data_IF_582629743008
#
_entry.id   IF_582629743008
#
_cell.length_a   1.000
_cell.length_b   1.000
_cell.length_c   1.000
_cell.angle_alpha   90.00
_cell.angle_beta   90.00
_cell.angle_gamma   90.00
#
_symmetry.space_group_name_H-M   'P 1'
#
loop_
_entity.id
_entity.type
_entity.pdbx_description
1 polymer ?
#
# COMPACT_ATOMS: atom_id res chain seq x y z
N UNK A 1 9.75 6.63 -38.41
CA UNK A 1 9.90 6.07 -36.73
C UNK A 1 8.39 5.97 -36.36
N UNK A 2 7.94 4.21 -36.42
CA UNK A 2 6.85 3.69 -36.38
C UNK A 2 5.77 3.94 -35.24
N UNK A 3 4.99 4.70 -34.81
CA UNK A 3 4.43 4.78 -33.48
C UNK A 3 2.78 3.87 -33.13
N UNK A 4 3.22 2.79 -32.92
CA UNK A 4 2.48 2.03 -33.01
C UNK A 4 1.40 2.11 -31.84
N UNK A 5 2.23 2.27 -30.47
CA UNK A 5 1.50 1.98 -29.25
C UNK A 5 2.66 2.95 -28.70
N UNK A 6 2.70 3.50 -27.26
CA UNK A 6 3.74 4.65 -26.47
C UNK A 6 3.86 2.96 -25.14
N UNK A 7 5.28 2.68 -25.55
CA UNK A 7 5.61 1.14 -24.54
C UNK A 7 5.65 1.72 -23.52
N UNK A 8 6.57 3.21 -23.24
CA UNK A 8 6.79 3.64 -21.64
C UNK A 8 5.73 3.95 -21.31
N UNK A 9 4.72 4.56 -21.27
CA UNK A 9 3.52 5.05 -21.34
C UNK A 9 3.12 3.67 -20.74
N UNK A 10 2.78 2.57 -21.23
CA UNK A 10 2.33 1.43 -21.05
C UNK A 10 3.05 1.23 -19.21
N UNK A 11 4.09 0.92 -19.76
CA UNK A 11 5.29 0.48 -18.48
C UNK A 11 4.99 1.37 -17.12
N UNK A 12 4.36 2.53 -17.56
CA UNK A 12 4.70 3.72 -16.75
C UNK A 12 3.04 3.32 -15.44
N UNK A 13 2.00 3.09 -16.50
CA UNK A 13 0.43 2.97 -15.64
C UNK A 13 0.62 1.35 -15.26
N UNK A 14 1.52 0.32 -15.86
CA UNK A 14 1.67 -1.18 -15.30
C UNK A 14 2.48 -0.82 -13.62
N UNK A 15 3.72 0.10 -13.68
CA UNK A 15 4.53 0.31 -12.39
C UNK A 15 3.53 1.35 -11.57
N UNK A 16 2.91 2.40 -11.85
CA UNK A 16 1.60 2.53 -10.96
C UNK A 16 0.60 1.74 -10.40
N UNK A 17 0.30 0.45 -11.23
CA UNK A 17 -0.22 -0.64 -10.42
C UNK A 17 0.38 -0.73 -9.33
N UNK A 18 1.07 -1.50 -9.36
CA UNK A 18 2.43 -2.13 -8.47
C UNK A 18 2.81 -1.11 -7.42
N UNK A 19 2.84 0.22 -7.60
CA UNK A 19 2.89 1.37 -6.31
C UNK A 19 1.68 1.41 -5.61
N UNK A 20 0.43 1.33 -6.35
CA UNK A 20 -1.00 1.23 -5.88
C UNK A 20 -0.95 0.22 -4.54
N UNK A 21 -0.37 -1.12 -5.24
CA UNK A 21 -0.61 -2.23 -4.63
C UNK A 21 0.63 -2.62 -3.13
N UNK A 22 1.96 -1.52 -3.15
CA UNK A 22 2.72 -1.15 -2.02
C UNK A 22 1.43 -0.56 -0.74
N UNK A 23 0.97 0.63 -1.93
CA UNK A 23 0.67 1.39 -0.67
C UNK A 23 -0.78 0.66 -0.42
N UNK A 24 -1.79 -0.26 -0.70
CA UNK A 24 -2.28 -1.03 -0.52
C UNK A 24 -2.32 -1.64 0.91
N UNK A 25 -1.26 -2.81 0.47
CA UNK A 25 -0.15 -3.89 1.90
C UNK A 25 -0.32 -3.22 2.92
N UNK A 26 0.41 -2.20 2.48
CA UNK A 26 1.18 -1.79 3.42
C UNK A 26 0.49 -1.12 4.83
N UNK A 27 -0.84 -0.81 4.47
CA UNK A 27 -2.06 -0.41 5.40
C UNK A 27 -2.07 -1.49 6.26
N UNK A 28 -1.92 -2.46 5.55
CA UNK A 28 -2.74 -3.84 6.45
C UNK A 28 -1.42 -4.40 7.80
N UNK A 29 -2.34 -4.54 9.11
CA UNK A 29 -1.56 -4.89 10.10
C UNK A 29 -1.20 -6.16 10.12
N UNK A 30 0.33 -6.21 10.48
CA UNK A 30 1.28 -7.61 10.36
C UNK A 30 1.36 -8.53 11.45
N UNK A 31 0.79 -7.70 13.05
CA UNK A 31 1.41 -7.90 14.42
C UNK A 31 1.98 -7.28 14.83
N UNK A 32 3.11 -6.19 13.99
CA UNK A 32 4.41 -5.68 14.21
C UNK A 32 4.32 -3.84 14.29
N UNK A 33 4.78 -3.65 15.44
CA UNK A 33 4.41 -2.17 15.62
C UNK A 33 5.55 -1.14 14.59
N UNK A 34 4.65 -0.69 13.91
CA UNK A 34 5.24 0.39 12.94
C UNK A 34 4.52 1.93 13.39
N UNK A 35 4.85 2.99 13.27
CA UNK A 35 4.78 4.31 13.31
C UNK A 35 3.67 4.66 12.23
N UNK A 36 3.41 3.85 11.44
CA UNK A 36 2.92 4.18 10.09
C UNK A 36 1.01 3.73 10.26
N UNK A 37 1.29 3.14 11.72
CA UNK A 37 0.17 2.79 12.46
C UNK A 37 -1.09 4.50 12.31
N UNK A 38 -0.06 4.99 12.97
CA UNK A 38 -0.78 6.50 13.89
C UNK A 38 -1.01 7.25 12.20
N UNK A 39 -0.58 7.29 11.59
CA UNK A 39 -0.37 8.24 10.40
C UNK A 39 -2.21 8.93 9.78
N UNK A 40 -3.19 8.00 9.68
CA UNK A 40 -4.51 8.53 9.64
C UNK A 40 -5.17 9.42 10.89
N UNK A 41 -4.16 9.31 12.38
CA UNK A 41 -4.69 10.40 13.12
C UNK A 41 -4.37 11.62 13.36
N UNK A 42 -5.60 12.54 13.82
CA UNK A 42 -5.61 13.80 13.60
C UNK A 42 -5.90 14.26 14.99
N UNK A 43 -4.69 15.16 15.51
CA UNK A 43 -5.14 15.88 16.89
C UNK A 43 -5.69 17.03 16.93
N UNK A 44 -6.75 17.44 17.67
CA UNK A 44 -6.53 18.84 18.00
C UNK A 44 -6.05 19.42 18.97
N UNK A 45 -5.13 20.48 18.34
CA UNK A 45 -4.54 21.05 18.59
C UNK A 45 -4.26 22.71 18.56
N UNK A 46 -4.20 23.54 19.87
CA UNK A 46 -4.03 25.00 19.40
C UNK A 46 -5.58 25.44 18.48
N UNK A 47 -6.87 24.85 18.39
CA UNK A 47 -8.19 25.09 17.53
C UNK A 47 -8.13 24.65 16.12
N UNK A 48 -7.01 23.85 16.11
CA UNK A 48 -7.20 23.53 14.98
C UNK A 48 -6.90 22.04 14.35
N UNK A 49 -6.93 21.06 13.51
CA UNK A 49 -6.75 19.65 13.25
C UNK A 49 -5.57 19.46 13.10
N UNK A 50 -4.77 19.24 13.73
CA UNK A 50 -2.91 18.42 12.82
C UNK A 50 -2.41 17.04 13.05
N UNK A 51 -2.20 16.75 12.09
CA UNK A 51 -1.03 15.12 12.30
C UNK A 51 -0.36 14.86 13.27
N UNK A 52 -0.34 14.04 13.87
CA UNK A 52 0.22 13.28 15.46
C UNK A 52 1.65 13.61 15.30
N UNK A 53 2.33 13.67 14.07
CA UNK A 53 3.33 13.66 13.66
C UNK A 53 3.56 15.54 14.01
N UNK A 54 3.21 16.30 14.22
CA UNK A 54 3.47 17.71 14.45
C UNK A 54 3.32 18.33 15.60
N UNK A 55 2.56 17.43 16.34
CA UNK A 55 2.83 17.06 18.27
C UNK A 55 3.21 16.09 19.11
N UNK A 56 4.25 14.97 18.61
CA UNK A 56 4.65 14.31 19.16
C UNK A 56 5.55 13.59 18.41
N UNK A 57 6.48 12.99 18.92
CA UNK A 57 7.54 11.47 18.46
C UNK A 57 6.71 10.78 18.66
N UNK A 58 6.62 9.86 17.39
CA UNK A 58 6.04 8.13 17.18
C UNK A 58 7.63 7.10 17.56
N UNK A 59 8.18 6.30 18.42
CA UNK A 59 8.79 5.06 18.06
C UNK A 59 8.36 3.81 18.28
N UNK A 60 9.21 2.77 17.97
CA UNK A 60 8.84 1.73 17.90
C UNK A 60 9.77 1.13 19.55
N UNK A 61 9.66 0.84 20.93
CA UNK A 61 10.24 0.66 21.73
C UNK A 61 10.29 -0.92 21.62
N UNK A 62 9.22 -1.82 21.43
CA UNK A 62 8.99 -2.85 21.26
C UNK A 62 8.40 -3.70 19.99
N UNK A 63 8.60 -4.94 19.88
CA UNK A 63 7.89 -5.10 18.15
C UNK A 63 6.37 -5.35 18.32
N UNK A 64 5.90 -5.02 19.35
CA UNK A 64 4.49 -5.53 19.80
C UNK A 64 4.12 -3.83 20.63
N UNK A 65 5.08 -2.58 20.19
CA UNK A 65 4.56 -1.67 21.13
C UNK A 65 4.87 -0.42 20.91
N UNK A 66 4.16 0.50 20.78
CA UNK A 66 4.02 2.35 20.17
C UNK A 66 3.95 2.99 21.44
N UNK A 67 5.59 3.55 21.48
CA UNK A 67 5.84 4.94 21.96
C UNK A 67 5.64 6.22 21.60
N UNK A 68 4.78 7.07 22.27
CA UNK A 68 4.75 8.40 21.66
C UNK A 68 5.30 9.29 22.96
N UNK A 69 5.96 9.82 22.48
CA UNK A 69 6.79 11.60 23.49
C UNK A 69 5.86 12.61 22.86
N UNK A 70 5.10 12.72 23.81
CA UNK A 70 4.10 14.46 23.02
C UNK A 70 5.16 15.55 23.71
N UNK A 71 5.04 16.60 22.98
CA UNK A 71 6.14 17.57 23.34
C UNK A 71 5.55 18.75 24.28
N UNK A 72 4.05 19.00 24.17
CA UNK A 72 3.56 19.20 25.11
C UNK A 72 2.56 18.73 26.13
N UNK A 73 2.94 18.91 27.24
CA UNK A 73 2.29 18.04 28.59
C UNK A 73 0.29 18.33 28.45
N UNK A 74 0.63 19.76 27.96
CA UNK A 74 -1.09 19.85 28.29
C UNK A 74 -2.38 19.11 26.52
N UNK A 75 -1.18 18.55 25.84
CA UNK A 75 -1.74 18.11 24.90
C UNK A 75 -1.47 16.34 24.90
N UNK A 76 -1.24 15.63 25.86
CA UNK A 76 -1.26 14.58 26.41
C UNK A 76 -2.66 13.87 26.10
N UNK A 77 -3.58 14.29 26.49
CA UNK A 77 -4.97 13.95 26.80
C UNK A 77 -5.44 13.94 25.09
N UNK A 78 -5.44 14.95 24.60
CA UNK A 78 -5.82 15.36 23.13
C UNK A 78 -5.24 14.20 22.43
N UNK A 79 -3.82 13.77 22.45
CA UNK A 79 -3.31 12.88 21.43
C UNK A 79 -4.41 11.62 22.31
N UNK A 80 -4.56 10.99 23.46
CA UNK A 80 -4.91 9.63 23.63
C UNK A 80 -6.52 10.17 23.02
N UNK A 81 -6.93 11.09 23.45
CA UNK A 81 -8.32 10.73 23.22
C UNK A 81 -8.66 10.28 21.04
N UNK A 82 -7.58 11.16 20.05
CA UNK A 82 -7.75 10.71 19.22
C UNK A 82 -7.15 9.64 18.24
N UNK A 83 -6.60 8.72 19.09
CA UNK A 83 -6.04 8.01 19.46
C UNK A 83 -7.30 6.91 19.07
N UNK A 84 -7.56 6.97 20.49
CA UNK A 84 -8.75 6.08 20.66
C UNK A 84 -10.49 6.18 19.61
N UNK A 85 -10.15 7.48 18.99
CA UNK A 85 -11.23 8.08 18.61
C UNK A 85 -11.37 7.48 16.42
N UNK A 86 -9.88 7.58 16.06
CA UNK A 86 -9.68 6.97 15.33
C UNK A 86 -10.28 5.61 14.93
N UNK A 87 -10.33 4.96 15.32
CA UNK A 87 -11.54 3.55 15.66
C UNK A 87 -10.10 2.68 14.99
N UNK A 88 -8.84 2.58 15.19
CA UNK A 88 -7.63 1.89 15.01
C UNK A 88 -7.62 0.51 16.06
N UNK A 89 -8.54 0.32 17.08
CA UNK A 89 -8.42 -0.52 18.20
C UNK A 89 -7.58 -0.56 18.78
N UNK A 90 -7.05 0.67 19.32
CA UNK A 90 -5.49 0.71 20.25
C UNK A 90 -6.40 1.45 21.30
N UNK A 91 -5.50 0.76 22.66
CA UNK A 91 -5.95 1.34 23.99
C UNK A 91 -4.66 2.23 24.40
N UNK A 92 -4.38 3.53 24.23
CA UNK A 92 -2.96 3.96 24.63
C UNK A 92 -2.87 3.73 25.96
N UNK A 93 -1.79 3.73 26.67
CA UNK A 93 -1.55 3.80 28.41
C UNK A 93 -0.81 5.68 28.50
N UNK A 94 -1.34 6.00 29.49
CA UNK A 94 -0.96 7.65 29.80
C UNK A 94 0.30 6.98 30.61
N UNK A 95 1.26 7.39 30.63
CA UNK A 95 2.88 7.53 31.30
C UNK A 95 3.18 8.94 31.08
N UNK A 96 2.74 10.04 32.21
CA UNK A 96 3.46 11.01 32.36
C UNK A 96 2.92 12.07 31.27
N UNK A 97 4.21 12.38 30.50
CA UNK A 97 4.27 12.79 28.75
C UNK A 97 4.27 11.72 27.63
N UNK A 98 4.45 10.77 28.30
CA UNK A 98 4.50 9.44 26.78
C UNK A 98 2.80 8.88 26.46
N UNK A 99 3.11 8.35 25.95
CA UNK A 99 2.05 7.25 25.43
C UNK A 99 2.52 6.06 25.58
N UNK A 100 2.41 4.83 26.03
CA UNK A 100 2.07 3.29 25.41
C UNK A 100 1.00 2.85 24.66
N UNK A 101 0.97 2.08 23.51
CA UNK A 101 0.37 2.01 22.73
C UNK A 101 0.24 0.24 22.80
N UNK A 102 -0.20 -0.86 23.29
CA UNK A 102 0.23 -2.29 23.34
C UNK A 102 -0.78 -2.62 21.71
N UNK A 103 0.11 -3.29 21.05
CA UNK A 103 -0.71 -3.60 19.83
C UNK A 103 -1.27 -5.18 20.44
N UNK A 104 -2.12 -5.98 20.13
CA UNK A 104 -2.60 -7.15 20.41
C UNK A 104 -1.95 -7.69 19.18
N UNK A 105 -2.33 -8.96 19.54
CA UNK A 105 -1.88 -10.07 19.36
C UNK A 105 -2.86 -10.79 17.89
N UNK A 106 -2.26 -10.63 16.75
CA UNK A 106 -3.49 -11.13 15.94
C UNK A 106 -3.39 -12.72 16.44
N UNK A 107 -4.57 -13.33 15.86
CA UNK A 107 -4.97 -14.95 16.28
C UNK A 107 -5.05 -15.08 14.93
N UNK A 108 -5.51 -16.91 15.02
CA UNK A 108 -5.16 -16.69 13.59
C UNK A 108 -6.17 -16.73 12.27
N UNK A 109 -7.50 -16.97 13.45
CA UNK A 109 -8.73 -16.31 12.20
C UNK A 109 -8.48 -14.61 11.55
N UNK A 110 -7.86 -14.20 12.74
CA UNK A 110 -7.61 -12.24 11.67
C UNK A 110 -6.46 -12.35 11.30
N UNK A 111 -5.25 -13.16 10.83
CA UNK A 111 -4.16 -13.65 10.03
C UNK A 111 -4.60 -13.85 8.60
N UNK A 112 -5.51 -15.00 8.83
CA UNK A 112 -6.46 -15.40 7.44
C UNK A 112 -7.30 -14.55 7.11
N UNK A 113 -7.87 -13.51 7.80
CA UNK A 113 -8.70 -12.76 7.01
C UNK A 113 -7.68 -11.27 6.49
N UNK A 114 -6.70 -10.98 7.04
CA UNK A 114 -5.63 -10.54 6.46
C UNK A 114 -5.14 -10.61 4.89
N UNK A 115 -4.67 -12.04 5.47
CA UNK A 115 -4.28 -12.78 3.84
C UNK A 115 -5.33 -12.55 2.63
N UNK A 116 -6.32 -12.91 3.10
CA UNK A 116 -8.16 -12.85 2.22
C UNK A 116 -7.71 -11.44 1.54
N UNK A 117 -7.73 -10.56 2.50
CA UNK A 117 -7.29 -8.66 2.05
C UNK A 117 -6.77 -8.89 1.01
N UNK A 118 -5.41 -9.03 1.61
CA UNK A 118 -3.92 -8.74 0.85
C UNK A 118 -4.19 -9.53 -0.78
N UNK A 119 -4.58 -11.00 -0.77
CA UNK A 119 -5.00 -11.20 -2.13
C UNK A 119 -6.47 -10.73 -2.93
N UNK A 120 -7.07 -10.19 -2.70
CA UNK A 120 -7.81 -9.16 -3.06
C UNK A 120 -7.39 -7.85 -3.31
N UNK A 121 -6.32 -6.99 -2.35
CA UNK A 121 -5.62 -6.47 -3.37
C UNK A 121 -4.85 -6.68 -4.36
N UNK A 122 -4.14 -7.28 -4.63
CA UNK A 122 -3.40 -8.50 -5.76
C UNK A 122 -3.99 -8.62 -6.49
N UNK A 123 -5.40 -9.13 -6.65
CA UNK A 123 -6.19 -9.00 -7.89
C UNK A 123 -6.71 -7.96 -8.53
N UNK A 124 -6.58 -7.07 -7.37
CA UNK A 124 -7.36 -5.68 -8.47
C UNK A 124 -6.23 -4.80 -9.06
N UNK A 125 -4.63 -5.33 -8.16
CA UNK A 125 -3.63 -4.84 -8.86
C UNK A 125 -3.79 -5.50 -10.34
N UNK A 126 -4.01 -7.00 -10.68
CA UNK A 126 -3.78 -7.66 -12.14
C UNK A 126 -4.93 -7.49 -12.39
N UNK A 127 -5.93 -6.88 -12.15
CA UNK A 127 -6.96 -6.60 -13.47
C UNK A 127 -6.29 -5.33 -13.95
N UNK A 128 -5.91 -3.81 -13.22
CA UNK A 128 -5.29 -3.34 -13.47
C UNK A 128 -4.57 -3.14 -14.82
N UNK A 129 -3.54 -4.20 -14.31
CA UNK A 129 -2.11 -4.11 -15.51
C UNK A 129 -2.87 -5.05 -16.42
N UNK A 130 -3.95 -5.97 -16.41
CA UNK A 130 -4.55 -6.76 -17.72
C UNK A 130 -5.53 -5.50 -18.44
N UNK A 131 -5.90 -4.79 -17.82
CA UNK A 131 -6.32 -3.75 -18.43
C UNK A 131 -5.70 -2.80 -19.76
N UNK A 132 -4.12 -2.54 -18.61
CA UNK A 132 -3.25 -1.79 -19.42
C UNK A 132 -2.40 -2.26 -20.95
N UNK A 133 -2.71 -4.16 -20.71
CA UNK A 133 -2.27 -4.63 -21.49
C UNK A 133 -3.26 -4.85 -22.61
N UNK A 134 -4.74 -4.85 -22.63
CA UNK A 134 -5.53 -4.85 -23.18
C UNK A 134 -5.43 -3.45 -23.94
N UNK A 135 -5.36 -2.43 -23.26
CA UNK A 135 -5.40 -1.06 -24.17
C UNK A 135 -3.87 -1.25 -25.34
N UNK A 136 -2.74 -1.50 -24.43
CA UNK A 136 -1.67 -1.92 -25.49
C UNK A 136 -1.96 -2.58 -26.80
N UNK A 137 -2.70 -3.80 -26.31
CA UNK A 137 -2.86 -4.67 -27.42
C UNK A 137 -4.11 -4.11 -28.55
N UNK A 138 -5.22 -3.68 -28.13
CA UNK A 138 -5.94 -2.63 -29.26
C UNK A 138 -5.43 -1.99 -29.98
N UNK A 139 -4.34 -1.09 -29.20
CA UNK A 139 -3.67 0.21 -29.88
C UNK A 139 -2.56 -0.16 -31.00
N UNK A 140 -1.79 -1.34 -30.85
CA UNK A 140 -1.63 -2.07 -32.05
C UNK A 140 -2.17 -3.13 -32.74
N UNK A 141 -3.36 -3.38 -32.83
CA UNK A 141 -4.43 -3.90 -33.84
C UNK A 141 -4.28 -2.51 -34.47
N UNK A 142 -4.83 -1.64 -34.17
CA UNK A 142 -5.28 -0.28 -35.06
C UNK A 142 -4.38 -0.11 -35.77
N UNK A 143 -3.38 0.34 -35.14
CA UNK A 143 -1.68 0.75 -35.91
C UNK A 143 -1.55 -0.33 -37.32
N UNK A 144 -1.76 -1.78 -37.10
CA UNK A 144 -1.42 -2.32 -38.08
C UNK A 144 -2.68 -1.93 -39.31
N UNK A 145 -3.97 -2.14 -38.53
CA UNK A 145 -5.14 -1.53 -39.31
C UNK A 145 -4.86 -0.42 -40.33
N UNK A 146 -4.69 0.86 -39.52
CA UNK A 146 -3.94 1.85 -40.15
C UNK A 146 -3.38 1.86 -41.77
N UNK A 147 -2.40 1.20 -41.13
CA UNK A 147 -1.05 0.81 -41.91
C UNK A 147 0.17 1.97 -41.48
N UNK A 148 0.11 1.75 -39.91
CA UNK A 148 0.56 2.65 -39.18
C UNK A 148 2.04 2.09 -39.33
N UNK A 149 1.86 0.80 -38.70
CA UNK A 149 2.96 -0.19 -38.36
C UNK A 149 2.35 -1.69 -39.75
N UNK A 150 3.94 -1.94 -39.89
CA UNK A 150 3.42 -3.84 -40.41
C UNK A 150 2.92 -5.01 -39.11
N UNK A 151 2.88 -5.93 -40.19
CA UNK A 151 2.63 -7.43 -39.11
C UNK A 151 3.88 -7.47 -38.36
N UNK A 152 4.85 -7.50 -39.05
CA UNK A 152 5.78 -7.80 -38.14
C UNK A 152 6.35 -7.07 -36.79
N UNK A 153 6.37 -6.08 -37.18
CA UNK A 153 6.75 -4.83 -35.94
C UNK A 153 4.96 -5.07 -34.88
N UNK A 154 4.06 -5.37 -35.66
CA UNK A 154 3.06 -5.39 -34.33
C UNK A 154 3.03 -6.57 -34.01
N UNK A 155 3.75 -7.40 -34.43
CA UNK A 155 4.01 -9.01 -33.40
C UNK A 155 5.14 -8.60 -32.64
N UNK A 156 6.66 -7.90 -33.06
CA UNK A 156 7.33 -7.80 -32.41
C UNK A 156 6.68 -6.88 -31.10
N UNK A 157 6.10 -5.83 -31.16
CA UNK A 157 5.28 -5.13 -30.29
C UNK A 157 4.33 -5.84 -28.99
N UNK A 158 4.00 -6.32 -29.81
CA UNK A 158 2.95 -7.48 -28.74
C UNK A 158 3.50 -8.53 -27.75
N UNK A 159 4.56 -9.08 -28.19
CA UNK A 159 5.59 -9.60 -27.68
C UNK A 159 6.10 -9.18 -26.09
N UNK A 160 6.60 -7.56 -26.31
CA UNK A 160 6.95 -6.97 -25.77
C UNK A 160 5.96 -6.53 -24.53
N UNK A 161 4.65 -6.02 -24.68
CA UNK A 161 3.50 -5.77 -23.99
C UNK A 161 3.17 -7.35 -23.11
N UNK A 162 3.40 -8.21 -23.93
CA UNK A 162 3.13 -9.12 -22.83
C UNK A 162 4.32 -10.04 -21.93
N UNK A 163 5.20 -9.80 -22.24
CA UNK A 163 6.27 -9.98 -21.57
C UNK A 163 6.24 -9.35 -20.66
N UNK A 164 6.38 -7.49 -20.84
CA UNK A 164 5.77 -6.67 -19.72
C UNK A 164 4.76 -6.98 -18.40
N UNK A 165 3.76 -7.15 -19.27
CA UNK A 165 2.53 -7.88 -18.48
C UNK A 165 2.87 -8.96 -17.43
N UNK A 166 4.04 -10.22 -17.90
CA UNK A 166 4.40 -11.30 -16.85
C UNK A 166 4.88 -10.64 -16.10
N UNK A 167 6.23 -9.91 -16.36
CA UNK A 167 6.82 -9.34 -15.20
C UNK A 167 6.20 -8.65 -13.82
N UNK A 168 5.49 -7.68 -14.66
CA UNK A 168 4.51 -7.19 -13.29
C UNK A 168 3.75 -8.06 -12.91
N UNK A 169 3.08 -8.65 -13.22
CA UNK A 169 2.06 -9.75 -12.30
C UNK A 169 3.09 -10.75 -11.84
N UNK A 170 4.51 -10.88 -11.98
CA UNK A 170 5.16 -11.46 -11.04
C UNK A 170 6.19 -11.01 -9.55
N UNK A 171 6.21 -9.63 -9.93
CA UNK A 171 6.05 -8.55 -9.10
C UNK A 171 5.16 -8.75 -7.95
N UNK A 172 3.71 -8.55 -8.77
CA UNK A 172 2.62 -8.77 -7.22
C UNK A 172 2.70 -9.59 -7.00
N UNK A 173 3.16 -11.21 -7.54
CA UNK A 173 3.09 -12.28 -6.49
C UNK A 173 3.99 -12.31 -5.56
N UNK A 174 5.33 -11.65 -6.15
CA UNK A 174 6.38 -11.81 -5.14
C UNK A 174 6.13 -10.72 -3.85
N UNK A 175 5.47 -9.86 -4.14
CA UNK A 175 5.22 -8.97 -2.98
C UNK A 175 3.90 -9.22 -2.03
N UNK A 176 2.91 -9.83 -2.91
CA UNK A 176 2.09 -10.67 -1.70
C UNK A 176 2.50 -11.96 -1.07
N UNK A 177 3.52 -12.71 -1.65
CA UNK A 177 4.13 -13.82 -0.78
C UNK A 177 5.37 -13.51 0.08
N UNK A 178 5.70 -12.26 0.21
CA UNK A 178 6.41 -11.69 0.94
C UNK A 178 5.36 -11.01 2.14
N UNK A 179 4.35 -10.60 1.93
CA UNK A 179 3.44 -10.02 3.01
C UNK A 179 2.52 -11.25 3.28
N UNK A 180 2.69 -12.21 3.02
CA UNK A 180 1.73 -13.22 3.46
C UNK A 180 2.30 -13.90 4.42
N UNK A 181 3.54 -13.97 3.87
CA UNK A 181 4.96 -14.14 5.31
C UNK A 181 4.75 -13.96 6.69
N UNK A 182 5.02 -12.26 6.30
CA UNK A 182 4.55 -11.55 7.15
C UNK A 182 3.70 -11.04 8.45
N UNK A 183 2.53 -11.73 7.54
CA UNK A 183 1.12 -11.78 8.10
C UNK A 183 0.68 -13.13 8.96
N UNK A 184 2.00 -14.09 8.81
CA UNK A 184 1.76 -15.48 9.60
C UNK A 184 2.58 -15.60 10.36
N UNK A 185 3.83 -14.71 10.08
CA UNK A 185 4.86 -14.74 11.38
C UNK A 185 4.66 -14.39 12.61
N UNK A 186 4.86 -15.72 13.42
CA UNK A 186 4.13 -15.58 14.83
C UNK A 186 5.07 -14.21 15.93
#
# INVERSE_FOLDING_TARGET
MSEGIDIKELKRRMDGAISAFKHDIASLRTGRASANILDPVMVEAYGSRVPLNQVANVTVPEPRMLGISVWDKSMVNAVDRAIREANLGLNPIIDGQNLRIPLPELNEERRKSLVKVAHDYAEKSKVAIRHVRRDGMDGLKKAEKDGVIGQDESRAQSERVQKMTDETILEIDRLLGEKEKEIMQV
#
